data_IF_681061911324
#
_entry.id   IF_681061911324
#
_cell.length_a   1.000
_cell.length_b   1.000
_cell.length_c   1.000
_cell.angle_alpha   90.00
_cell.angle_beta   90.00
_cell.angle_gamma   90.00
#
_symmetry.space_group_name_H-M   'P 1'
#
loop_
_entity.id
_entity.type
_entity.pdbx_description
1 polymer ?
#
# COMPACT_ATOMS: atom_id res chain seq x y z
N UNK A 1 21.67 -13.46 -17.26
CA UNK A 1 21.40 -14.58 -16.50
C UNK A 1 23.35 -15.26 -16.73
N UNK A 2 24.09 -15.09 -15.72
CA UNK A 2 25.36 -14.84 -16.02
C UNK A 2 26.35 -16.23 -16.38
N UNK A 3 27.11 -15.95 -16.67
CA UNK A 3 28.06 -17.08 -17.26
C UNK A 3 28.82 -17.86 -16.49
N UNK A 4 29.00 -17.75 -14.90
CA UNK A 4 29.49 -18.46 -14.36
C UNK A 4 28.42 -18.80 -13.02
N UNK A 5 28.60 -19.36 -12.26
CA UNK A 5 28.34 -19.70 -10.83
C UNK A 5 27.75 -18.46 -10.13
N UNK A 6 28.55 -17.54 -10.14
CA UNK A 6 28.54 -16.65 -9.00
C UNK A 6 27.60 -15.36 -9.47
N UNK A 7 27.62 -15.49 -10.88
CA UNK A 7 26.40 -14.84 -11.59
C UNK A 7 25.09 -15.54 -11.71
N UNK A 8 25.35 -16.65 -11.48
CA UNK A 8 23.63 -17.29 -11.81
C UNK A 8 22.40 -16.81 -11.06
N UNK A 9 21.67 -16.65 -11.59
CA UNK A 9 20.54 -16.43 -10.59
C UNK A 9 19.58 -17.93 -9.68
N UNK A 10 20.71 -17.80 -8.52
CA UNK A 10 20.16 -19.18 -8.05
C UNK A 10 18.49 -18.73 -7.55
N UNK A 11 17.59 -19.51 -8.55
CA UNK A 11 16.21 -19.20 -8.05
C UNK A 11 15.13 -20.15 -8.79
N UNK A 12 14.98 -21.48 -8.10
CA UNK A 12 14.24 -22.33 -8.64
C UNK A 12 13.29 -23.15 -7.15
N UNK A 13 12.27 -22.62 -6.62
CA UNK A 13 11.12 -22.09 -6.21
C UNK A 13 10.66 -24.22 -6.56
N UNK A 14 10.51 -24.70 -5.85
CA UNK A 14 9.60 -26.48 -6.04
C UNK A 14 8.87 -26.65 -6.97
N UNK A 15 7.73 -25.21 -7.08
CA UNK A 15 6.92 -25.23 -7.67
C UNK A 15 6.89 -24.38 -9.02
N UNK A 16 8.49 -24.09 -9.19
CA UNK A 16 8.41 -23.44 -10.43
C UNK A 16 7.65 -24.01 -11.75
N UNK A 17 7.62 -23.21 -12.92
CA UNK A 17 7.07 -23.92 -14.17
C UNK A 17 5.56 -24.53 -14.22
N UNK A 18 4.70 -24.48 -12.13
CA UNK A 18 3.59 -25.14 -12.16
C UNK A 18 2.46 -25.04 -13.19
N UNK A 19 2.12 -25.42 -14.48
CA UNK A 19 1.24 -25.41 -15.35
C UNK A 19 -0.12 -24.43 -14.80
N UNK A 20 -0.64 -25.23 -13.52
CA UNK A 20 -2.03 -24.51 -13.53
C UNK A 20 -1.14 -22.88 -12.73
N UNK A 21 -0.68 -22.56 -12.04
CA UNK A 21 -0.04 -21.60 -11.31
C UNK A 21 0.26 -20.35 -12.60
N UNK A 22 1.05 -21.16 -14.01
CA UNK A 22 1.49 -20.44 -14.62
C UNK A 22 -0.01 -20.11 -15.12
N UNK A 23 -1.39 -20.62 -15.45
CA UNK A 23 -2.17 -20.36 -16.25
C UNK A 23 -3.20 -19.62 -15.15
N UNK A 24 -2.98 -19.33 -14.36
CA UNK A 24 -3.91 -18.18 -13.28
C UNK A 24 -3.17 -16.67 -13.23
N UNK A 25 -1.78 -17.22 -13.34
CA UNK A 25 -0.76 -16.11 -13.77
C UNK A 25 -1.24 -15.18 -14.96
N UNK A 26 -1.22 -16.17 -16.06
CA UNK A 26 -1.58 -15.66 -17.62
C UNK A 26 -3.08 -14.83 -17.31
N UNK A 27 -4.09 -15.29 -16.61
CA UNK A 27 -5.25 -15.23 -16.51
C UNK A 27 -5.54 -13.44 -15.52
N UNK A 28 -4.50 -13.75 -14.59
CA UNK A 28 -4.46 -12.79 -13.70
C UNK A 28 -4.09 -11.62 -14.74
N UNK A 29 -3.13 -11.91 -15.50
CA UNK A 29 -2.70 -10.43 -16.38
C UNK A 29 -3.98 -10.03 -17.53
N UNK A 30 -4.61 -11.08 -17.84
CA UNK A 30 -5.48 -10.52 -18.75
C UNK A 30 -6.22 -9.97 -18.19
N UNK A 31 -6.92 -10.16 -16.96
CA UNK A 31 -7.79 -8.84 -16.50
C UNK A 31 -7.22 -8.12 -15.72
N UNK A 32 -5.61 -7.60 -15.66
CA UNK A 32 -5.22 -6.47 -15.30
C UNK A 32 -5.21 -5.56 -16.32
N UNK A 33 -4.78 -6.26 -17.56
CA UNK A 33 -5.07 -5.14 -18.79
C UNK A 33 -6.51 -4.90 -19.13
N UNK A 34 -7.54 -5.74 -19.50
CA UNK A 34 -8.87 -5.74 -19.46
C UNK A 34 -9.65 -4.86 -18.72
N UNK A 35 -9.12 -4.90 -17.61
CA UNK A 35 -9.63 -3.66 -16.44
C UNK A 35 -9.06 -2.55 -15.90
N UNK A 36 -8.37 -2.28 -17.05
CA UNK A 36 -7.07 -0.95 -17.05
C UNK A 36 -6.71 -1.08 -15.55
N UNK A 37 -6.34 -1.47 -14.72
CA UNK A 37 -5.95 -1.06 -13.75
C UNK A 37 -4.72 0.21 -13.60
N UNK A 38 -4.08 -0.15 -14.17
CA UNK A 38 -3.25 0.85 -14.40
C UNK A 38 -3.57 2.17 -13.89
N UNK A 39 -4.90 2.46 -14.38
CA UNK A 39 -6.14 4.20 -14.76
C UNK A 39 -6.42 3.57 -13.60
N UNK A 40 -6.97 2.99 -12.75
CA UNK A 40 -7.18 2.51 -11.63
C UNK A 40 -6.43 3.01 -10.25
N UNK A 41 -5.23 2.72 -10.31
CA UNK A 41 -3.82 2.95 -9.85
C UNK A 41 -3.52 4.24 -9.87
N UNK A 42 -3.12 5.62 -10.56
CA UNK A 42 -3.33 6.27 -10.90
C UNK A 42 -4.18 7.31 -10.62
N UNK A 43 -5.89 6.84 -10.88
CA UNK A 43 -6.66 7.91 -9.93
C UNK A 43 -6.90 7.55 -8.58
N UNK A 44 -6.46 6.47 -8.10
CA UNK A 44 -6.09 6.05 -6.58
C UNK A 44 -5.05 7.15 -5.39
N UNK A 45 -3.76 7.26 -6.54
CA UNK A 45 -2.54 7.94 -5.91
C UNK A 45 -2.86 9.21 -6.23
N UNK A 46 -3.58 10.09 -7.21
CA UNK A 46 -4.19 11.53 -7.35
C UNK A 46 -4.77 11.81 -6.18
N UNK A 47 -6.01 10.54 -5.69
CA UNK A 47 -7.32 10.99 -4.17
C UNK A 47 -5.88 11.01 -3.34
N UNK A 48 -5.19 10.11 -3.25
CA UNK A 48 -4.46 10.03 -1.90
C UNK A 48 -2.95 11.16 -1.71
N UNK A 49 -2.97 11.64 -3.20
CA UNK A 49 -1.95 13.17 -3.36
C UNK A 49 -2.49 14.32 -2.74
N UNK A 50 -4.21 14.16 -3.54
CA UNK A 50 -4.44 15.38 -3.12
C UNK A 50 -5.38 15.42 -1.84
N UNK A 51 -5.45 14.81 -0.90
CA UNK A 51 -6.39 14.56 0.37
C UNK A 51 -4.85 15.09 0.96
N UNK A 52 -3.44 14.71 0.68
CA UNK A 52 -2.51 14.91 1.64
C UNK A 52 -1.72 16.35 1.36
N UNK A 53 -2.10 16.61 0.55
CA UNK A 53 -1.16 18.23 -0.60
C UNK A 53 -0.87 18.90 0.80
N UNK A 54 -1.95 19.41 1.89
CA UNK A 54 -1.82 20.46 2.11
C UNK A 54 -1.29 19.68 4.32
N UNK A 55 -1.38 18.59 4.33
CA UNK A 55 -1.40 17.99 5.34
C UNK A 55 -0.20 18.20 6.20
N UNK A 56 -0.34 18.89 7.32
CA UNK A 56 0.82 19.16 8.04
C UNK A 56 0.70 18.81 9.61
N UNK A 57 1.53 17.90 10.54
CA UNK A 57 1.32 17.86 11.81
C UNK A 57 2.79 17.83 12.28
N UNK A 58 2.91 18.09 13.25
CA UNK A 58 4.35 17.88 14.24
C UNK A 58 4.87 16.84 14.23
N UNK A 59 4.26 15.31 14.76
CA UNK A 59 4.52 14.58 14.60
C UNK A 59 4.91 13.38 13.05
N UNK A 60 4.61 14.51 12.11
CA UNK A 60 4.55 13.53 10.73
C UNK A 60 5.87 14.43 10.38
N UNK A 61 6.55 13.96 10.05
CA UNK A 61 7.76 13.87 9.37
C UNK A 61 7.47 14.43 7.55
N UNK A 62 6.78 12.84 7.19
CA UNK A 62 6.93 13.36 5.50
C UNK A 62 5.08 12.35 5.61
N UNK A 63 4.68 12.51 4.11
CA UNK A 63 3.75 11.65 3.71
C UNK A 63 4.10 11.53 2.07
N UNK A 64 4.09 10.06 1.87
CA UNK A 64 4.51 9.42 0.20
C UNK A 64 3.97 8.59 -0.14
N UNK A 65 3.26 9.01 -1.53
CA UNK A 65 2.50 8.24 -2.71
C UNK A 65 3.14 7.68 -3.73
N UNK A 66 2.99 6.21 -3.51
CA UNK A 66 3.15 5.94 -4.95
C UNK A 66 1.99 4.83 -5.55
N UNK A 67 1.78 4.80 -6.38
CA UNK A 67 0.46 4.00 -7.03
C UNK A 67 -0.42 4.02 -5.64
N UNK A 68 -0.85 2.72 -5.33
CA UNK A 68 -2.03 2.80 -4.54
C UNK A 68 -1.04 2.36 -3.11
N UNK A 69 -0.08 2.80 -2.62
CA UNK A 69 0.58 3.07 -1.13
C UNK A 69 0.21 4.38 -1.03
N UNK A 70 0.07 4.44 0.23
CA UNK A 70 0.35 6.00 0.96
C UNK A 70 1.36 4.80 2.32
N UNK A 71 2.31 6.18 2.68
CA UNK A 71 2.89 5.54 3.99
C UNK A 71 3.09 7.01 4.66
N UNK A 72 2.92 7.08 5.67
CA UNK A 72 3.16 8.26 6.68
C UNK A 72 4.15 7.58 7.86
N UNK A 73 5.45 9.03 7.60
CA UNK A 73 6.42 8.92 8.53
C UNK A 73 6.49 9.79 9.45
N UNK A 74 6.13 9.08 10.71
CA UNK A 74 6.31 9.96 12.22
C UNK A 74 7.53 10.13 12.80
N UNK A 75 8.03 10.95 13.72
CA UNK A 75 9.43 11.22 13.67
C UNK A 75 9.67 10.27 14.90
N UNK A 76 8.68 9.62 15.47
CA UNK A 76 9.12 8.21 16.55
C UNK A 76 7.96 7.32 16.38
N UNK A 77 8.31 5.89 16.84
CA UNK A 77 7.52 5.12 16.74
C UNK A 77 6.21 4.95 18.28
N UNK A 78 6.56 6.02 19.18
CA UNK A 78 5.64 6.54 19.87
C UNK A 78 4.50 7.08 19.33
N UNK A 79 4.93 8.32 18.61
CA UNK A 79 3.88 8.85 17.60
C UNK A 79 2.23 7.91 17.32
N UNK A 80 3.04 6.57 16.99
CA UNK A 80 1.46 5.47 16.51
C UNK A 80 1.25 4.47 17.66
N UNK A 81 2.21 5.05 19.27
CA UNK A 81 1.26 3.82 20.46
C UNK A 81 -0.05 4.33 20.52
N UNK A 82 -0.87 2.92 20.15
CA UNK A 82 -2.26 3.06 20.18
C UNK A 82 -2.89 2.81 19.00
N UNK A 83 -2.76 3.95 18.11
CA UNK A 83 -2.89 3.52 16.54
C UNK A 83 -3.70 2.46 15.89
N UNK A 84 -3.13 1.35 16.51
CA UNK A 84 -3.61 -0.12 15.76
C UNK A 84 -4.99 -0.34 16.16
N UNK A 85 -5.56 0.20 17.55
CA UNK A 85 -6.43 -0.35 18.39
C UNK A 85 -7.51 0.78 17.63
N UNK A 86 -6.85 2.28 17.76
CA UNK A 86 -7.60 3.08 17.08
C UNK A 86 -8.00 2.92 15.77
N UNK A 87 -7.33 2.19 14.94
CA UNK A 87 -7.46 2.12 13.15
C UNK A 87 -8.95 1.00 13.43
N UNK A 88 -8.69 -0.14 14.10
CA UNK A 88 -9.54 -1.09 14.48
C UNK A 88 -11.16 0.02 14.67
N UNK A 89 -10.93 0.45 15.80
CA UNK A 89 -12.54 1.18 16.39
C UNK A 89 -13.28 1.72 14.99
N UNK A 90 -12.29 2.49 14.25
CA UNK A 90 -12.85 3.05 13.31
C UNK A 90 -12.90 2.06 11.96
N UNK A 91 -13.08 0.49 12.15
CA UNK A 91 -13.56 -0.21 11.28
C UNK A 91 -12.26 -0.53 9.94
N UNK A 92 -10.90 0.34 10.38
CA UNK A 92 -9.73 -0.28 9.12
C UNK A 92 -8.71 -0.94 10.05
N UNK A 93 -8.26 -1.77 9.24
CA UNK A 93 -7.11 -2.45 9.56
C UNK A 93 -5.80 -1.93 8.85
N UNK A 94 -5.27 -1.15 9.83
CA UNK A 94 -4.25 -0.54 9.50
C UNK A 94 -3.22 -0.49 10.95
N UNK A 95 -2.09 -0.94 10.39
CA UNK A 95 -1.02 -1.38 11.67
C UNK A 95 0.54 -0.64 11.48
N UNK A 96 1.05 -0.18 12.36
CA UNK A 96 2.30 0.64 12.13
C UNK A 96 3.25 -0.51 12.02
N UNK A 97 4.52 -0.12 11.50
CA UNK A 97 6.06 -0.66 11.69
C UNK A 97 7.05 0.52 12.35
N UNK A 98 7.38 -0.11 13.18
CA UNK A 98 8.11 1.14 13.63
C UNK A 98 7.50 2.42 14.07
N UNK A 99 8.28 3.37 12.90
CA UNK A 99 7.07 5.05 12.95
C UNK A 99 6.77 4.86 11.34
N UNK A 100 6.54 4.12 11.17
CA UNK A 100 6.03 4.17 9.73
C UNK A 100 4.21 3.34 10.15
N UNK A 101 3.34 4.27 9.46
CA UNK A 101 1.80 3.75 9.06
C UNK A 101 1.61 3.72 7.62
N UNK A 102 1.49 2.56 6.86
CA UNK A 102 0.86 2.51 5.64
C UNK A 102 -0.36 2.22 5.35
N UNK A 103 -0.94 2.02 4.03
CA UNK A 103 -2.37 1.72 3.52
C UNK A 103 -1.53 1.04 1.80
N UNK A 104 -2.47 0.09 1.87
CA UNK A 104 -2.08 -0.80 0.13
C UNK A 104 -3.78 -1.25 -0.25
N UNK A 105 -4.65 -0.10 -0.44
CA UNK A 105 -5.70 -1.00 -0.46
C UNK A 105 -5.56 -1.72 -1.86
N UNK A 106 -6.68 -2.62 -2.25
CA UNK A 106 -6.76 -3.41 -3.22
C UNK A 106 -7.33 -2.28 -4.94
N UNK A 107 -6.54 -2.46 -5.84
CA UNK A 107 -7.33 -1.50 -6.85
C UNK A 107 -8.47 -1.14 -7.09
N UNK A 108 -9.79 -2.05 -6.45
CA UNK A 108 -10.92 -2.20 -6.86
C UNK A 108 -11.78 -1.42 -5.75
N UNK A 109 -10.95 -0.85 -4.77
CA UNK A 109 -11.27 0.11 -3.86
C UNK A 109 -12.30 0.55 -4.11
N UNK A 110 -13.68 0.87 -3.45
CA UNK A 110 -14.05 2.30 -3.52
C UNK A 110 -14.25 3.36 -3.09
N UNK A 111 -14.36 4.40 -3.55
CA UNK A 111 -14.38 6.38 -2.85
C UNK A 111 -14.47 6.22 -1.85
N UNK A 112 -15.52 5.32 -1.19
CA UNK A 112 -16.04 5.76 0.23
C UNK A 112 -14.92 4.85 1.84
N UNK A 113 -14.41 4.02 0.89
CA UNK A 113 -13.57 3.11 1.79
C UNK A 113 -11.75 4.18 1.40
N UNK A 114 -11.95 4.58 0.64
CA UNK A 114 -10.51 5.53 0.52
C UNK A 114 -10.79 6.49 1.17
N UNK A 115 -11.60 7.13 1.00
CA UNK A 115 -11.84 8.39 2.04
C UNK A 115 -11.92 8.04 3.51
N UNK A 116 -12.49 6.95 3.65
CA UNK A 116 -12.18 6.13 5.72
C UNK A 116 -10.79 5.85 5.76
N UNK A 117 -10.18 5.39 4.80
CA UNK A 117 -8.66 5.58 5.26
C UNK A 117 -7.68 6.60 5.51
N UNK A 118 -8.79 7.63 4.55
CA UNK A 118 -7.21 9.12 4.64
C UNK A 118 -8.14 9.91 6.10
N UNK A 119 -9.35 9.42 6.61
CA UNK A 119 -10.08 9.73 7.62
C UNK A 119 -9.49 9.34 8.44
N UNK A 120 -9.23 7.84 9.05
CA UNK A 120 -8.50 7.21 10.32
C UNK A 120 -6.75 7.39 10.14
N UNK A 121 -6.60 7.64 9.05
CA UNK A 121 -4.83 8.67 9.11
C UNK A 121 -4.76 10.20 9.70
N UNK A 122 -5.54 10.67 8.87
CA UNK A 122 -5.31 12.14 9.44
C UNK A 122 -6.15 12.18 11.07
N UNK A 123 -7.19 12.08 11.59
CA UNK A 123 -8.21 11.77 12.66
C UNK A 123 -6.99 11.49 13.62
N UNK A 124 -6.25 10.06 13.41
CA UNK A 124 -5.39 9.96 14.39
C UNK A 124 -4.51 11.42 14.80
N UNK A 125 -4.10 12.25 14.10
CA UNK A 125 -3.02 13.20 14.46
C UNK A 125 -4.06 14.91 14.49
N UNK A 126 -5.26 14.92 14.40
CA UNK A 126 -6.06 15.78 14.94
C UNK A 126 -7.15 15.87 16.38
N UNK A 127 -6.42 15.09 17.01
CA UNK A 127 -6.68 14.69 18.08
C UNK A 127 -6.56 15.45 19.08
#
# INVERSE_FOLDING_TARGET
LGETYEEAFMHGPTFMGNPLACAVGLKSIEIFERENYLSKVKEIESFFKDCFANFKHTDVVEVRVIGCMIVMETKSADCLQGFKNYAISKGLWLRPIGKYVYATPPFIISKTSLTKIVAGLKDWFLK
#
